data_IF_049306140649
#
_entry.id   IF_049306140649
#
_cell.length_a   1.000
_cell.length_b   1.000
_cell.length_c   1.000
_cell.angle_alpha   90.00
_cell.angle_beta   90.00
_cell.angle_gamma   90.00
#
_symmetry.space_group_name_H-M   'P 1'
#
loop_
_entity.id
_entity.type
_entity.pdbx_description
1 polymer ?
#
# COMPACT_ATOMS: atom_id res chain seq x y z
N UNK A 1 17.79 -3.44 -1.39
CA UNK A 1 17.28 -3.07 0.02
C UNK A 1 15.47 -4.01 -0.42
N UNK A 2 14.89 -4.83 0.43
CA UNK A 2 13.78 -5.40 0.44
C UNK A 2 12.58 -5.40 -0.12
N UNK A 3 12.71 -4.28 0.86
CA UNK A 3 11.14 -3.95 1.52
C UNK A 3 11.21 -2.15 1.16
N UNK A 4 12.17 -1.19 0.39
CA UNK A 4 11.99 -0.08 0.00
C UNK A 4 11.19 -0.16 -0.65
N UNK A 5 10.04 1.06 -0.71
CA UNK A 5 8.91 1.10 -1.71
C UNK A 5 7.22 0.65 -0.84
N UNK A 6 7.94 -0.39 -0.14
CA UNK A 6 6.16 -1.36 0.39
C UNK A 6 5.41 -0.44 0.72
N UNK A 7 4.33 0.05 0.50
CA UNK A 7 3.10 0.38 1.41
C UNK A 7 2.35 -0.82 2.80
N UNK A 8 2.54 0.02 3.66
CA UNK A 8 2.30 -0.45 4.97
C UNK A 8 1.20 -0.23 5.87
N UNK A 9 0.92 -0.56 7.17
CA UNK A 9 -0.38 -0.45 7.96
C UNK A 9 0.62 -0.79 9.39
N UNK A 10 -0.31 -0.19 10.63
CA UNK A 10 0.22 -0.62 11.82
C UNK A 10 0.24 -2.04 11.87
N UNK A 11 1.37 -2.66 12.55
CA UNK A 11 0.90 -3.95 12.82
C UNK A 11 0.81 -4.49 14.53
N UNK A 12 0.89 -5.90 14.78
CA UNK A 12 0.24 -6.61 15.84
C UNK A 12 0.92 -5.84 16.75
N UNK A 13 2.33 -6.02 17.03
CA UNK A 13 3.48 -5.12 18.16
C UNK A 13 3.54 -3.52 18.26
N UNK A 14 2.81 -2.67 17.18
CA UNK A 14 2.75 -1.51 17.49
C UNK A 14 2.31 -0.80 18.56
N UNK A 15 3.44 0.11 18.73
CA UNK A 15 3.61 0.94 20.23
C UNK A 15 3.81 2.35 19.83
N UNK A 16 3.55 2.85 18.96
CA UNK A 16 4.06 4.61 18.93
C UNK A 16 2.74 5.08 18.51
N UNK A 17 1.45 4.99 19.42
CA UNK A 17 0.24 5.45 19.56
C UNK A 17 0.06 5.79 17.97
N UNK A 18 -0.58 7.02 18.03
CA UNK A 18 -0.98 7.86 16.58
C UNK A 18 0.16 8.72 15.48
N UNK A 19 1.18 7.94 15.89
CA UNK A 19 2.22 8.67 14.93
C UNK A 19 2.19 8.54 13.34
N UNK A 20 1.65 7.27 13.60
CA UNK A 20 1.52 7.37 12.02
C UNK A 20 0.16 7.91 11.52
N UNK A 21 -0.65 8.40 12.16
CA UNK A 21 -1.86 9.03 11.73
C UNK A 21 -2.68 8.86 12.19
N UNK A 22 -3.18 7.55 13.18
CA UNK A 22 -4.32 6.77 13.59
C UNK A 22 -4.56 5.40 12.83
N UNK A 23 -5.38 4.69 13.49
CA UNK A 23 -5.67 3.11 12.74
C UNK A 23 -5.94 3.33 10.93
N UNK A 24 -5.22 2.37 10.83
CA UNK A 24 -5.84 2.55 8.65
C UNK A 24 -4.88 3.63 8.18
N UNK A 25 -3.93 4.35 8.57
CA UNK A 25 -3.09 5.15 8.12
C UNK A 25 -2.00 4.45 7.31
N UNK A 26 -1.91 4.71 5.96
CA UNK A 26 -0.96 4.11 5.14
C UNK A 26 0.18 4.85 5.42
N UNK A 27 1.40 4.04 4.89
CA UNK A 27 2.86 4.73 4.85
C UNK A 27 3.81 4.14 4.14
N UNK A 28 5.08 4.37 3.32
CA UNK A 28 5.96 4.19 2.46
C UNK A 28 7.46 3.49 3.49
N UNK A 29 7.60 2.30 2.99
CA UNK A 29 9.28 2.18 4.08
C UNK A 29 10.18 2.81 2.80
N UNK A 30 10.61 3.78 3.23
CA UNK A 30 12.12 4.91 2.80
C UNK A 30 13.43 3.84 2.88
N UNK A 31 13.35 3.05 3.85
CA UNK A 31 14.62 2.98 3.89
C UNK A 31 14.30 1.46 4.73
N UNK A 32 15.63 0.49 4.36
CA UNK A 32 15.40 -1.05 5.19
C UNK A 32 17.37 -1.14 5.68
N UNK A 33 16.61 -1.33 7.20
CA UNK A 33 17.77 -1.45 8.15
C UNK A 33 18.30 -3.07 8.52
N UNK A 34 18.59 -3.80 6.90
CA UNK A 34 18.03 -5.11 7.01
C UNK A 34 18.55 -6.34 8.32
N UNK A 35 20.23 -5.70 8.54
CA UNK A 35 20.90 -6.14 9.78
C UNK A 35 20.62 -6.11 11.11
N UNK A 36 19.20 -5.26 11.43
CA UNK A 36 18.86 -5.16 12.43
C UNK A 36 17.39 -5.26 12.42
N UNK A 37 16.61 -5.65 11.61
CA UNK A 37 15.31 -6.07 12.01
C UNK A 37 14.24 -4.87 11.91
N UNK A 38 14.64 -3.39 11.06
CA UNK A 38 14.19 -2.48 11.07
C UNK A 38 14.15 -1.76 10.47
N UNK A 39 12.89 -0.93 9.74
CA UNK A 39 12.66 -0.29 8.39
C UNK A 39 12.56 1.48 8.87
N UNK A 40 12.49 2.04 8.10
CA UNK A 40 12.27 3.65 8.17
C UNK A 40 10.78 3.67 7.12
N UNK A 41 9.81 4.46 7.81
CA UNK A 41 8.44 4.58 7.19
C UNK A 41 8.55 6.25 7.08
N UNK A 42 7.72 6.75 5.73
CA UNK A 42 6.92 7.59 5.69
C UNK A 42 5.60 7.70 5.57
N UNK A 43 4.81 8.48 6.12
CA UNK A 43 3.76 8.48 6.59
C UNK A 43 3.13 9.14 5.75
N UNK A 44 1.33 8.25 4.88
CA UNK A 44 0.92 9.25 4.10
C UNK A 44 0.62 10.61 4.69
N UNK A 45 0.43 11.04 5.95
CA UNK A 45 0.11 12.16 6.76
C UNK A 45 1.18 12.96 7.16
N UNK A 46 2.77 12.89 6.66
CA UNK A 46 3.93 13.39 6.69
C UNK A 46 4.86 13.11 8.24
N UNK A 47 3.71 12.20 9.15
CA UNK A 47 4.51 11.84 10.25
C UNK A 47 5.95 10.76 9.79
N UNK A 48 6.87 10.47 10.52
CA UNK A 48 8.19 9.05 9.62
C UNK A 48 8.47 8.69 11.23
N UNK A 49 9.00 7.55 11.06
CA UNK A 49 9.67 6.93 12.52
C UNK A 49 10.63 5.46 11.68
N UNK A 50 11.01 5.07 12.72
CA UNK A 50 11.75 3.94 12.59
C UNK A 50 10.86 2.62 13.21
N UNK A 51 10.66 1.52 12.52
CA UNK A 51 9.89 0.62 13.48
C UNK A 51 10.77 -0.93 13.11
N UNK A 52 10.16 -1.97 13.87
CA UNK A 52 10.60 -2.91 14.03
C UNK A 52 9.80 -3.96 12.81
N UNK A 53 10.54 -4.47 12.12
CA UNK A 53 10.36 -5.67 11.05
C UNK A 53 11.07 -6.87 11.18
N UNK A 54 10.51 -7.48 12.54
CA UNK A 54 11.58 -8.77 13.18
C UNK A 54 12.24 -8.59 14.02
N UNK A 55 13.24 -7.14 14.41
CA UNK A 55 14.12 -6.45 15.62
C UNK A 55 13.15 -7.35 16.66
N UNK A 56 13.55 -7.99 17.66
CA UNK A 56 13.20 -8.92 18.67
C UNK A 56 11.96 -9.66 18.54
N UNK A 57 12.28 -9.91 17.44
CA UNK A 57 10.71 -11.30 17.16
C UNK A 57 9.50 -10.26 17.37
N UNK A 58 9.58 -8.99 17.02
CA UNK A 58 8.34 -7.54 17.27
C UNK A 58 8.29 -7.12 15.53
N UNK A 59 6.85 -7.23 15.38
CA UNK A 59 6.25 -6.50 13.80
C UNK A 59 5.55 -5.81 14.01
N UNK A 60 5.75 -4.41 14.37
CA UNK A 60 5.28 -3.16 14.47
C UNK A 60 4.71 -2.68 12.88
N UNK A 61 4.47 -3.24 11.86
CA UNK A 61 4.01 -3.13 10.50
C UNK A 61 3.47 -4.72 9.82
N UNK A 62 2.24 -4.09 8.94
CA UNK A 62 1.72 -5.06 8.05
C UNK A 62 2.12 -4.52 6.72
N UNK A 63 2.33 -4.99 5.95
CA UNK A 63 2.76 -5.22 4.19
C UNK A 63 1.71 -5.15 4.06
N UNK A 64 1.19 -3.79 3.31
CA UNK A 64 -0.37 -3.39 2.63
C UNK A 64 0.09 -3.99 0.83
N UNK A 65 0.55 -3.55 0.40
CA UNK A 65 1.27 -3.38 -1.05
C UNK A 65 2.71 -3.53 -1.32
N UNK A 66 3.41 -4.28 -2.66
CA UNK A 66 4.63 -4.88 -2.16
C UNK A 66 4.81 -4.33 -4.07
N UNK A 67 3.91 -4.29 -4.63
CA UNK A 67 3.57 -3.03 -5.69
C UNK A 67 5.26 -2.79 -6.44
N UNK A 68 4.90 -1.87 -5.21
CA UNK A 68 5.87 -0.33 -5.24
C UNK A 68 7.45 -0.88 -5.88
N UNK A 69 7.73 -2.12 -5.15
CA UNK A 69 9.33 -3.02 -4.75
C UNK A 69 9.67 -3.72 -6.25
N UNK A 70 7.98 -3.83 -7.26
CA UNK A 70 8.45 -4.59 -8.75
C UNK A 70 7.64 -5.74 -8.45
N UNK A 71 6.95 -6.22 -7.62
CA UNK A 71 6.15 -7.54 -7.63
C UNK A 71 4.97 -7.58 -8.19
N UNK A 72 5.34 -8.58 -9.15
CA UNK A 72 4.23 -9.09 -10.17
C UNK A 72 4.00 -10.87 -10.05
N UNK A 73 2.59 -10.65 -10.74
CA UNK A 73 2.22 -11.98 -11.08
C UNK A 73 2.00 -11.77 -12.81
N UNK A 74 2.81 -12.52 -13.55
CA UNK A 74 3.28 -11.52 -14.72
C UNK A 74 1.65 -12.55 -16.28
N UNK A 75 1.25 -13.55 -15.55
CA UNK A 75 0.11 -14.38 -16.18
C UNK A 75 -1.80 -14.06 -15.77
N UNK A 76 -1.67 -13.68 -14.75
CA UNK A 76 -2.35 -12.95 -13.58
C UNK A 76 -3.41 -11.71 -13.95
N UNK A 77 -4.58 -11.75 -13.92
CA UNK A 77 -5.40 -10.66 -13.72
C UNK A 77 -6.00 -10.21 -12.65
N UNK A 78 -6.32 -9.24 -12.46
CA UNK A 78 -7.51 -9.02 -11.19
C UNK A 78 -8.88 -8.95 -11.66
N UNK A 79 -9.42 -10.17 -11.11
CA UNK A 79 -10.92 -9.88 -11.43
C UNK A 79 -11.89 -8.89 -11.07
N UNK A 80 -11.46 -8.62 -9.95
CA UNK A 80 -12.19 -7.57 -8.66
C UNK A 80 -12.54 -5.88 -9.55
N UNK A 81 -12.85 -5.19 -8.71
CA UNK A 81 -12.91 -3.78 -9.32
C UNK A 81 -12.07 -3.28 -10.25
N UNK A 82 -10.87 -3.70 -9.96
CA UNK A 82 -9.44 -3.27 -11.10
C UNK A 82 -9.15 -4.07 -12.20
N UNK A 83 -10.15 -4.09 -12.71
CA UNK A 83 -10.61 -5.15 -14.35
C UNK A 83 -9.31 -5.40 -15.07
N UNK A 84 -8.95 -4.38 -15.32
CA UNK A 84 -7.76 -4.22 -16.23
C UNK A 84 -6.55 -3.94 -15.89
N UNK A 85 -6.64 -4.71 -14.00
CA UNK A 85 -5.06 -4.41 -13.58
C UNK A 85 -4.49 -5.94 -14.36
N UNK A 86 -3.36 -6.06 -15.17
CA UNK A 86 -2.56 -7.10 -16.00
C UNK A 86 -1.66 -6.88 -16.12
N UNK A 87 0.08 -7.17 -15.21
CA UNK A 87 -0.27 -8.24 -15.01
C UNK A 87 -0.90 -7.58 -13.42
N UNK A 88 -1.11 -8.85 -12.93
CA UNK A 88 -1.54 -8.42 -11.11
C UNK A 88 -0.32 -7.79 -10.19
N UNK A 89 0.04 -6.86 -9.49
CA UNK A 89 0.88 -6.38 -9.22
C UNK A 89 0.36 -6.59 -7.16
N UNK A 90 1.89 -6.64 -6.76
CA UNK A 90 1.70 -6.63 -5.36
C UNK A 90 1.63 -8.60 -4.88
N UNK A 91 0.58 -8.11 -3.87
CA UNK A 91 -0.04 -9.55 -3.50
C UNK A 91 -0.89 -10.09 -4.63
N UNK A 92 -0.82 -11.55 -4.49
CA UNK A 92 -2.05 -12.05 -5.17
C UNK A 92 -2.78 -12.69 -4.25
N UNK A 93 -4.01 -12.39 -4.32
CA UNK A 93 -5.35 -13.24 -3.67
C UNK A 93 -5.79 -13.93 -4.02
N UNK A 94 -5.89 -15.13 -4.35
CA UNK A 94 -6.42 -16.60 -5.41
C UNK A 94 -7.73 -17.19 -4.30
N UNK A 95 -8.57 -17.28 -5.27
CA UNK A 95 -10.20 -18.10 -4.68
C UNK A 95 -9.42 -19.39 -4.87
N UNK A 96 -10.14 -20.23 -3.73
CA UNK A 96 -9.99 -21.78 -3.84
C UNK A 96 -10.89 -22.33 -4.51
N UNK A 97 -12.35 -21.79 -4.12
CA UNK A 97 -13.51 -22.33 -4.41
C UNK A 97 -14.00 -22.03 -6.16
N UNK A 98 -13.39 -20.54 -6.43
CA UNK A 98 -13.48 -20.47 -7.81
C UNK A 98 -12.53 -20.24 -8.87
N UNK A 99 -12.51 -21.56 -9.93
CA UNK A 99 -11.80 -21.16 -11.02
C UNK A 99 -11.25 -20.32 -11.56
N UNK A 100 -10.26 -20.07 -11.97
CA UNK A 100 -9.43 -18.99 -12.52
C UNK A 100 -9.65 -17.49 -11.56
N UNK A 101 -9.89 -17.60 -10.50
CA UNK A 101 -10.49 -16.16 -9.74
C UNK A 101 -9.06 -15.45 -8.68
N UNK A 102 -8.62 -14.46 -9.09
CA UNK A 102 -7.44 -13.50 -8.57
C UNK A 102 -7.96 -12.25 -8.05
N UNK A 103 -7.36 -11.57 -7.09
CA UNK A 103 -7.93 -10.47 -6.40
C UNK A 103 -6.48 -9.87 -6.20
N UNK A 104 -6.33 -8.60 -6.51
CA UNK A 104 -5.54 -7.92 -5.89
C UNK A 104 -5.73 -7.62 -4.44
N UNK A 105 -4.43 -6.63 -3.48
CA UNK A 105 -5.07 -6.27 -2.46
C UNK A 105 -6.22 -5.21 -1.77
N UNK A 106 -6.12 -4.72 -2.93
CA UNK A 106 -7.17 -3.33 -2.34
C UNK A 106 -8.35 -4.26 -3.25
N UNK A 107 -8.99 -4.67 -4.45
CA UNK A 107 -9.76 -5.72 -4.61
C UNK A 107 -10.50 -6.97 -3.03
N UNK A 108 -9.31 -7.68 -2.72
CA UNK A 108 -9.34 -8.60 -1.65
C UNK A 108 -10.08 -7.91 -0.45
N UNK A 109 -9.40 -6.74 0.06
CA UNK A 109 -9.57 -5.70 1.03
C UNK A 109 -11.24 -5.31 1.09
N UNK A 110 -11.47 -4.60 -0.25
CA UNK A 110 -12.78 -4.26 -0.26
C UNK A 110 -14.12 -4.71 -0.53
N UNK A 111 -13.52 -6.11 -0.23
CA UNK A 111 -14.72 -7.60 -0.02
C UNK A 111 -15.39 -8.01 -1.57
N UNK A 112 -14.70 -7.30 -2.33
CA UNK A 112 -15.69 -7.76 -3.78
C UNK A 112 -15.98 -8.59 -4.12
N UNK A 113 -15.78 -10.04 -3.80
CA UNK A 113 -15.61 -11.36 -3.85
C UNK A 113 -16.86 -11.93 -2.33
N UNK A 114 -17.16 -12.92 -2.83
CA UNK A 114 -17.95 -13.89 -2.19
C UNK A 114 -17.01 -13.68 -0.69
N UNK A 115 -17.64 -13.85 0.85
CA UNK A 115 -17.07 -13.34 1.99
C UNK A 115 -16.85 -14.63 2.42
N UNK A 116 -17.64 -15.97 2.00
CA UNK A 116 -17.54 -17.25 2.62
C UNK A 116 -16.35 -18.29 1.94
N UNK A 117 -15.91 -17.66 0.76
CA UNK A 117 -14.73 -18.38 -0.10
C UNK A 117 -13.47 -17.94 0.34
N UNK A 118 -12.56 -19.36 0.77
CA UNK A 118 -11.25 -18.92 1.05
C UNK A 118 -10.07 -18.73 -0.18
N UNK A 119 -9.57 -18.02 0.78
CA UNK A 119 -8.13 -17.18 -0.56
C UNK A 119 -6.61 -18.03 0.26
N UNK A 120 -6.02 -17.84 -1.16
CA UNK A 120 -4.57 -18.49 -0.79
C UNK A 120 -3.90 -16.96 -0.98
N UNK A 121 -3.19 -17.00 -0.23
CA UNK A 121 -2.00 -15.43 -0.05
C UNK A 121 -0.77 -16.19 -0.72
N UNK A 122 -1.01 -15.23 -2.17
CA UNK A 122 1.13 -15.41 -2.10
C UNK A 122 1.84 -13.89 -2.17
N UNK A 123 2.77 -13.57 -1.41
CA UNK A 123 3.19 -12.39 -1.48
C UNK A 123 4.03 -11.89 -2.67
N UNK A 124 4.81 -13.16 -2.94
CA UNK A 124 5.68 -12.67 -4.15
C UNK A 124 5.62 -14.23 -5.37
N UNK A 125 5.73 -14.02 -6.42
CA UNK A 125 5.91 -15.62 -7.34
C UNK A 125 6.75 -16.40 -6.57
N UNK A 126 7.61 -16.57 -5.87
CA UNK A 126 8.74 -17.49 -5.04
C UNK A 126 8.17 -17.72 -3.57
N UNK A 127 7.37 -17.29 -2.79
CA UNK A 127 7.42 -17.13 -1.61
C UNK A 127 6.21 -18.48 -1.32
N UNK A 128 6.77 -19.08 -0.31
CA UNK A 128 5.23 -20.15 0.13
C UNK A 128 3.52 -19.49 0.14
N UNK A 129 2.99 -20.04 -0.37
CA UNK A 129 1.65 -19.54 -0.46
C UNK A 129 1.15 -20.15 0.94
N UNK A 130 -0.42 -18.78 1.69
CA UNK A 130 -0.81 -18.99 2.65
C UNK A 130 -2.41 -19.40 2.74
N UNK A 131 -2.85 -20.26 3.01
CA UNK A 131 -4.47 -20.42 3.32
C UNK A 131 -4.85 -18.84 4.30
N UNK A 132 -5.70 -18.15 3.17
CA UNK A 132 -6.25 -17.49 4.56
C UNK A 132 -7.08 -18.29 5.59
N UNK A 133 -7.13 -17.70 6.70
CA UNK A 133 -7.89 -18.78 7.99
C UNK A 133 -9.65 -18.79 7.68
N UNK A 134 -10.48 -19.07 8.28
CA UNK A 134 -11.75 -18.55 8.02
C UNK A 134 -11.81 -17.25 8.59
N UNK A 135 -13.24 -16.17 7.61
CA UNK A 135 -12.83 -14.68 7.50
C UNK A 135 -13.83 -14.25 8.88
N UNK A 136 -14.13 -15.03 9.16
CA UNK A 136 -15.83 -14.86 10.51
C UNK A 136 -15.22 -13.61 11.37
N UNK A 137 -15.84 -12.42 11.51
CA UNK A 137 -15.35 -12.08 12.74
C UNK A 137 -14.38 -11.18 12.75
N UNK A 138 -13.29 -10.98 11.49
CA UNK A 138 -12.52 -10.67 11.46
C UNK A 138 -12.52 -8.99 11.40
N UNK A 139 -12.17 -8.10 12.24
CA UNK A 139 -12.07 -6.68 12.26
C UNK A 139 -11.65 -6.12 10.84
N UNK A 140 -12.74 -5.28 10.69
CA UNK A 140 -12.73 -4.14 9.46
C UNK A 140 -12.47 -2.89 9.40
N UNK A 141 -11.39 -2.34 9.01
CA UNK A 141 -10.52 -0.73 9.33
C UNK A 141 -10.93 0.08 7.81
N UNK A 142 -11.01 1.38 8.48
CA UNK A 142 -11.32 2.14 7.22
C UNK A 142 -9.61 2.41 6.81
N UNK A 143 -9.13 2.54 5.41
CA UNK A 143 -7.78 2.86 5.25
C UNK A 143 -7.62 4.48 4.81
N UNK A 144 -6.28 5.11 5.45
CA UNK A 144 -6.47 6.48 5.35
C UNK A 144 -4.97 6.85 4.23
N UNK A 145 -4.85 7.95 3.49
CA UNK A 145 -3.98 7.98 2.73
C UNK A 145 -3.87 8.19 1.18
N UNK A 146 -2.97 8.30 0.54
CA UNK A 146 -2.45 8.63 -1.01
C UNK A 146 -3.23 7.53 -1.64
N UNK A 147 -4.82 7.41 -1.39
CA UNK A 147 -5.52 6.84 -2.59
C UNK A 147 -6.21 7.02 -3.46
N UNK A 148 -7.09 6.58 -4.59
CA UNK A 148 -7.82 6.89 -5.24
C UNK A 148 -9.04 8.10 -4.76
N UNK A 149 -9.09 9.29 -4.80
CA UNK A 149 -9.93 10.26 -4.19
C UNK A 149 -9.48 10.84 -3.03
N UNK A 150 -8.06 11.10 -2.78
CA UNK A 150 -7.57 11.55 -1.48
C UNK A 150 -7.31 12.60 -1.99
N UNK A 151 -7.41 13.79 -1.41
CA UNK A 151 -7.02 15.44 -1.33
C UNK A 151 -5.58 15.62 -0.59
N UNK A 152 -4.38 16.11 -1.75
CA UNK A 152 -2.88 16.07 -1.34
C UNK A 152 -2.39 16.97 -1.41
N UNK A 153 -1.14 17.42 -0.89
CA UNK A 153 -0.57 18.43 -1.22
C UNK A 153 0.60 18.44 -1.86
N UNK A 154 1.77 18.89 -2.31
CA UNK A 154 3.21 18.52 -2.39
C UNK A 154 4.16 17.69 -0.98
N UNK A 155 4.70 17.19 -1.04
CA UNK A 155 5.19 15.95 0.40
C UNK A 155 6.86 16.20 0.56
N UNK A 156 7.55 15.54 1.33
CA UNK A 156 8.77 16.06 1.97
C UNK A 156 9.41 15.53 0.72
N UNK A 157 9.69 15.11 -0.16
CA UNK A 157 10.57 14.50 -1.25
C UNK A 157 10.12 14.83 -2.44
N UNK A 158 9.33 16.50 -2.69
CA UNK A 158 8.85 17.01 -3.73
C UNK A 158 9.90 17.32 -4.77
N UNK A 159 10.09 17.53 -6.02
CA UNK A 159 11.30 18.17 -6.48
C UNK A 159 11.05 18.75 -7.84
N UNK A 160 9.53 18.56 -7.84
CA UNK A 160 9.07 18.99 -9.07
C UNK A 160 8.44 20.44 -9.28
N UNK A 161 9.31 21.88 -8.79
CA UNK A 161 9.40 22.54 -8.43
C UNK A 161 7.89 23.14 -8.01
N UNK A 162 7.27 24.29 -9.51
CA UNK A 162 5.61 24.79 -9.14
C UNK A 162 4.63 24.11 -9.96
N UNK A 163 4.54 22.65 -9.81
CA UNK A 163 3.80 21.93 -11.25
C UNK A 163 2.56 22.27 -10.27
N UNK A 164 2.83 22.22 -9.02
CA UNK A 164 1.33 21.96 -8.15
C UNK A 164 0.21 23.48 -8.25
N UNK A 165 1.33 24.62 -8.34
CA UNK A 165 0.71 26.09 -8.43
C UNK A 165 1.49 26.23 -7.24
N UNK A 166 2.19 26.00 -6.71
CA UNK A 166 3.02 26.95 -5.20
C UNK A 166 2.12 25.86 -4.34
N UNK A 167 3.04 25.99 -3.04
CA UNK A 167 3.04 25.47 -1.95
C UNK A 167 1.91 24.81 -0.77
N UNK A 168 0.63 25.43 -1.86
CA UNK A 168 -0.77 25.92 -0.61
C UNK A 168 -1.57 25.06 -1.60
N UNK A 169 -1.29 24.92 -3.10
CA UNK A 169 -2.19 24.05 -4.00
C UNK A 169 -2.37 22.47 -3.73
N UNK A 170 -3.96 22.41 -3.83
CA UNK A 170 -4.23 21.03 -3.27
C UNK A 170 -4.74 20.30 -4.58
N UNK A 171 -4.52 18.88 -4.88
CA UNK A 171 -4.71 18.36 -6.13
C UNK A 171 -5.71 16.93 -5.71
N UNK A 172 -6.06 16.23 -5.83
CA UNK A 172 -7.03 14.76 -6.10
C UNK A 172 -6.18 13.95 -6.85
N UNK A 173 -6.20 12.84 -5.68
CA UNK A 173 -5.00 11.34 -6.53
C UNK A 173 -6.52 10.92 -7.39
N UNK A 174 -6.20 10.72 -8.64
CA UNK A 174 -7.34 9.96 -9.95
C UNK A 174 -7.26 8.72 -10.07
N UNK A 175 -5.34 7.85 -8.96
CA UNK A 175 -5.37 6.49 -9.51
C UNK A 175 -3.81 6.64 -9.01
N UNK A 176 -3.34 5.37 -8.52
CA UNK A 176 -2.34 4.48 -8.43
C UNK A 176 -2.24 4.51 -9.61
N UNK A 177 -0.46 4.43 -9.95
CA UNK A 177 0.20 4.12 -11.60
C UNK A 177 1.45 4.17 -11.14
N UNK A 178 2.14 3.17 -12.73
CA UNK A 178 3.58 2.77 -12.04
C UNK A 178 4.26 4.39 -12.61
N UNK A 179 5.56 4.01 -11.55
CA UNK A 179 6.96 5.26 -11.59
C UNK A 179 7.30 4.34 -12.28
N UNK A 180 8.90 4.44 -13.61
CA UNK A 180 9.33 4.21 -14.15
C UNK A 180 8.89 2.85 -14.81
N UNK A 181 10.13 1.77 -15.09
CA UNK A 181 10.15 0.52 -15.64
C UNK A 181 9.49 -0.65 -14.77
N UNK A 182 9.39 -0.44 -13.53
CA UNK A 182 9.90 -1.53 -12.56
C UNK A 182 8.80 -1.24 -10.92
N UNK A 183 8.34 -0.25 -10.63
CA UNK A 183 7.78 0.13 -9.35
C UNK A 183 6.02 0.66 -10.12
N UNK A 184 5.15 -0.67 -9.71
CA UNK A 184 4.03 -0.74 -10.17
C UNK A 184 3.15 -0.20 -8.86
N UNK A 185 2.03 0.60 -9.48
CA UNK A 185 1.54 1.32 -8.24
C UNK A 185 2.54 2.19 -7.39
N UNK A 186 3.59 2.91 -7.58
CA UNK A 186 4.32 3.19 -6.76
C UNK A 186 4.50 4.76 -7.42
N UNK A 187 3.59 5.31 -8.11
CA UNK A 187 3.24 6.94 -8.59
C UNK A 187 1.52 6.68 -8.22
N UNK A 188 1.26 8.29 -7.99
CA UNK A 188 -0.37 8.69 -8.29
C UNK A 188 -0.44 9.39 -8.62
N UNK A 189 -1.46 9.34 -9.88
CA UNK A 189 -1.80 10.35 -10.80
C UNK A 189 -2.51 11.10 -10.29
N UNK A 190 -2.13 12.93 -10.39
CA UNK A 190 -2.88 13.64 -9.59
C UNK A 190 -3.59 14.89 -10.35
N UNK A 191 -4.40 14.93 -10.25
CA UNK A 191 -5.16 16.80 -10.53
C UNK A 191 -5.30 17.32 -9.59
N UNK A 192 -4.25 18.61 -10.30
CA UNK A 192 -3.75 19.77 -9.13
C UNK A 192 -5.27 21.14 -10.05
N UNK A 193 -5.96 21.33 -8.73
CA UNK A 193 -7.08 22.79 -8.62
C UNK A 193 -6.89 23.57 -9.62
N UNK A 194 -5.32 23.98 -10.30
CA UNK A 194 -5.40 24.76 -11.17
C UNK A 194 -5.26 24.01 -12.61
N UNK A 195 -5.92 22.89 -12.45
CA UNK A 195 -6.08 22.02 -13.64
C UNK A 195 -4.92 20.80 -14.27
N UNK A 196 -3.69 21.27 -14.28
CA UNK A 196 -2.28 20.25 -14.11
C UNK A 196 -2.34 18.69 -13.62
N UNK A 197 -2.06 17.79 -14.69
CA UNK A 197 -2.26 16.69 -14.14
C UNK A 197 -0.97 15.79 -14.74
N UNK A 198 -0.32 15.34 -13.57
CA UNK A 198 0.59 14.85 -13.44
C UNK A 198 0.97 13.26 -12.51
N UNK A 199 2.17 12.45 -12.53
CA UNK A 199 2.66 11.51 -11.54
C UNK A 199 3.27 11.80 -10.91
N UNK A 200 3.56 12.17 -9.51
CA UNK A 200 4.19 11.75 -8.24
C UNK A 200 4.31 10.85 -7.37
N UNK A 201 5.54 10.56 -7.17
CA UNK A 201 5.82 9.25 -6.44
C UNK A 201 5.59 8.62 -5.31
N UNK A 202 5.10 7.69 -4.81
CA UNK A 202 4.41 6.99 -3.86
C UNK A 202 4.53 5.72 -4.01
N UNK A 203 6.34 5.86 -3.08
CA UNK A 203 7.25 4.33 -3.00
C UNK A 203 7.60 4.01 -3.81
N UNK A 204 7.65 4.75 -5.30
CA UNK A 204 8.60 5.08 -6.61
C UNK A 204 9.97 5.35 -6.02
N UNK A 205 10.80 4.44 -6.47
CA UNK A 205 12.16 4.40 -5.87
C UNK A 205 12.39 5.37 -4.35
N UNK A 206 11.38 4.65 -3.27
CA UNK A 206 11.44 4.92 -1.86
C UNK A 206 10.96 6.28 -1.72
N UNK A 207 10.52 7.04 -2.35
CA UNK A 207 10.56 8.39 -2.41
C UNK A 207 8.68 8.58 -2.07
N UNK A 208 8.40 9.77 -1.22
CA UNK A 208 6.79 10.36 -1.49
C UNK A 208 6.88 12.04 -1.52
N UNK A 209 6.32 11.94 -2.69
CA UNK A 209 6.12 13.06 -3.30
C UNK A 209 5.03 13.92 -2.63
N UNK A 210 4.02 13.40 -2.28
CA UNK A 210 2.55 14.01 -2.05
C UNK A 210 2.62 13.86 -0.46
N UNK A 211 2.00 14.59 0.29
CA UNK A 211 1.24 14.45 1.61
C UNK A 211 -0.50 14.59 1.62
N UNK A 212 -0.82 13.30 2.02
CA UNK A 212 -2.17 12.86 2.16
C UNK A 212 -3.09 14.06 3.62
N UNK A 213 -3.86 14.65 3.24
CA UNK A 213 -4.99 15.56 4.05
C UNK A 213 -6.27 15.39 3.57
N UNK A 214 -7.52 15.49 4.52
CA UNK A 214 -8.56 14.99 4.98
C UNK A 214 -9.07 13.55 4.45
N UNK A 215 -10.34 13.82 4.19
CA UNK A 215 -11.03 12.19 3.98
C UNK A 215 -10.70 11.67 2.63
N UNK A 216 -10.26 10.60 2.80
CA UNK A 216 -10.49 9.47 1.05
C UNK A 216 -11.22 8.91 1.29
N UNK A 217 -11.83 8.56 -0.18
CA UNK A 217 -12.94 7.50 -0.52
C UNK A 217 -12.55 6.55 0.71
N UNK A 218 -14.22 5.57 1.14
CA UNK A 218 -13.66 4.54 2.32
C UNK A 218 -13.48 3.59 2.00
N UNK A 219 -11.80 3.43 1.35
CA UNK A 219 -11.34 2.22 1.58
C UNK A 219 -11.47 1.10 2.69
N UNK A 220 -11.19 0.19 2.57
CA UNK A 220 -11.36 -1.20 3.66
C UNK A 220 -10.06 -1.49 3.79
N UNK A 221 -9.50 -2.48 4.74
CA UNK A 221 -8.60 -2.87 5.10
C UNK A 221 -9.34 -4.19 6.16
N UNK A 222 -8.77 -5.74 6.12
CA UNK A 222 -8.80 -6.59 7.01
C UNK A 222 -7.43 -6.58 7.63
N UNK A 223 -6.88 -6.64 8.45
CA UNK A 223 -5.48 -6.41 8.93
C UNK A 223 -5.25 -7.73 9.30
N UNK A 224 -6.17 -8.58 9.80
CA UNK A 224 -5.68 -10.50 10.10
C UNK A 224 -5.20 -10.76 8.51
N UNK A 225 -5.39 -10.56 7.71
CA UNK A 225 -4.80 -11.10 6.26
C UNK A 225 -3.61 -10.79 5.90
N UNK A 226 -2.95 -9.24 6.08
CA UNK A 226 -1.62 -8.72 5.60
C UNK A 226 -0.88 -9.68 6.30
N UNK A 227 0.24 -10.03 5.75
CA UNK A 227 1.17 -10.32 6.35
C UNK A 227 2.34 -9.44 6.98
N UNK A 228 2.61 -9.92 7.91
CA UNK A 228 3.89 -9.15 9.01
C UNK A 228 4.75 -8.56 8.31
N UNK A 229 5.35 -7.49 7.85
CA UNK A 229 6.98 -6.59 7.66
C UNK A 229 7.89 -7.61 8.23
N UNK A 230 8.84 -7.99 7.49
CA UNK A 230 9.79 -8.62 7.85
C UNK A 230 9.91 -10.31 8.23
N UNK A 231 11.33 -10.80 8.36
CA UNK A 231 11.41 -12.43 7.95
C UNK A 231 10.19 -12.67 9.46
N UNK A 232 9.28 -13.10 9.09
CA UNK A 232 8.51 -13.98 10.47
C UNK A 232 9.51 -15.06 11.12
#
# INVERSE_FOLDING_TARGET
MKYVGTRVIRGPDWSGGNEDGGEGSLGTVINAYDSVGKVKVMWDFGGHGIYKAGSDGKHELLLYDNGPTGVIHTSVVCDGKCKDKMPLTGIRWKCRECEDFDLCTRCFMDQTHNQNHKFLRQTTPSTTVYSTGDGHGNRVITLHGILPGASVTRGVDWESGNEDGGKRNEGVVEKLTKWGSTSYDGSALVKWSNGFRTNYRVGGDGCVDLLCFGESRKYLCVPAYLPVLGNP
#
